data_IF_171992603410
#
_entry.id   IF_171992603410
#
_cell.length_a   1.000
_cell.length_b   1.000
_cell.length_c   1.000
_cell.angle_alpha   90.00
_cell.angle_beta   90.00
_cell.angle_gamma   90.00
#
_symmetry.space_group_name_H-M   'P 1'
#
loop_
_entity.id
_entity.type
_entity.pdbx_description
1 polymer ?
#
# COMPACT_ATOMS: atom_id res chain seq x y z
N UNK A 1 14.33 4.11 -4.42
CA UNK A 1 13.80 5.12 -3.13
C UNK A 1 14.61 4.60 -1.88
N UNK A 2 15.05 5.90 -1.14
CA UNK A 2 15.79 5.85 -0.16
C UNK A 2 14.67 5.46 1.20
N UNK A 3 15.26 4.45 2.17
CA UNK A 3 14.26 3.92 3.06
C UNK A 3 13.89 5.89 4.00
N UNK A 4 14.66 6.41 4.53
CA UNK A 4 15.12 7.62 4.57
C UNK A 4 13.88 8.63 4.24
N UNK A 5 14.00 8.71 2.94
CA UNK A 5 13.13 9.41 2.32
C UNK A 5 11.42 8.93 2.44
N UNK A 6 11.30 7.45 2.19
CA UNK A 6 10.13 6.85 2.55
C UNK A 6 9.13 7.30 4.18
N UNK A 7 10.28 7.39 5.08
CA UNK A 7 9.57 7.29 6.58
C UNK A 7 9.19 8.89 6.53
N UNK A 8 10.30 9.54 5.86
CA UNK A 8 10.08 11.27 5.41
C UNK A 8 8.50 11.50 5.26
N UNK A 9 8.14 10.84 4.07
CA UNK A 9 7.51 11.31 3.36
C UNK A 9 5.82 10.59 4.19
N UNK A 10 6.03 9.55 5.16
CA UNK A 10 5.07 8.93 5.73
C UNK A 10 4.98 9.87 7.18
N UNK A 11 5.75 10.15 7.68
CA UNK A 11 5.97 11.32 9.19
C UNK A 11 4.83 12.53 8.69
N UNK A 12 4.39 13.28 7.14
CA UNK A 12 3.67 13.84 7.20
C UNK A 12 2.65 13.24 7.88
N UNK A 13 1.77 12.36 7.54
CA UNK A 13 0.03 11.76 7.72
C UNK A 13 0.39 11.47 9.70
N UNK A 14 -0.13 11.70 10.14
CA UNK A 14 -0.40 11.59 11.75
C UNK A 14 -0.58 9.72 12.42
N UNK A 15 -1.51 9.37 11.22
CA UNK A 15 -2.03 8.15 11.73
C UNK A 15 -0.61 6.74 11.10
N UNK A 16 0.63 7.49 10.09
CA UNK A 16 1.60 6.72 9.69
C UNK A 16 2.95 7.23 10.59
N UNK A 17 2.89 8.43 11.26
CA UNK A 17 4.08 9.05 11.73
C UNK A 17 4.89 8.09 12.93
N UNK A 18 3.93 6.81 13.54
CA UNK A 18 4.38 5.96 14.16
C UNK A 18 4.31 4.54 13.60
N UNK A 19 4.10 4.51 11.99
CA UNK A 19 4.00 3.29 11.80
C UNK A 19 5.56 2.23 12.24
N UNK A 20 5.96 1.11 12.97
CA UNK A 20 6.64 0.51 12.94
C UNK A 20 7.44 0.10 12.03
N UNK A 21 8.86 0.00 11.55
CA UNK A 21 9.54 -0.45 10.06
C UNK A 21 9.31 -2.28 9.89
N UNK A 22 8.64 -2.69 11.06
CA UNK A 22 8.10 -4.30 11.16
C UNK A 22 6.87 -3.98 10.46
N UNK A 23 6.20 -3.58 11.04
CA UNK A 23 4.23 -3.29 10.34
C UNK A 23 4.51 -2.28 8.33
N UNK A 24 5.81 -1.87 8.16
CA UNK A 24 5.74 -1.52 6.83
C UNK A 24 6.33 -2.55 6.15
N UNK A 25 7.36 -3.34 6.59
CA UNK A 25 7.53 -4.18 6.09
C UNK A 25 7.06 -5.88 5.56
N UNK A 26 5.44 -5.85 6.82
CA UNK A 26 4.45 -6.60 6.54
C UNK A 26 3.96 -5.99 5.67
N UNK A 27 3.32 -4.74 5.66
CA UNK A 27 2.36 -4.55 4.88
C UNK A 27 3.03 -4.82 3.25
N UNK A 28 4.26 -4.63 2.92
CA UNK A 28 4.34 -4.61 2.02
C UNK A 28 4.33 -6.22 1.19
N UNK A 29 4.75 -6.88 2.32
CA UNK A 29 4.76 -8.71 2.52
C UNK A 29 3.62 -8.74 1.47
N UNK A 30 2.25 -8.61 2.72
CA UNK A 30 1.20 -9.03 2.40
C UNK A 30 0.38 -8.23 1.19
N UNK A 31 0.89 -7.22 0.66
CA UNK A 31 0.26 -6.24 -0.77
C UNK A 31 1.25 -7.51 -1.59
N UNK A 32 2.48 -8.09 -1.35
CA UNK A 32 3.06 -8.26 -2.71
C UNK A 32 2.11 -9.95 -2.66
N UNK A 33 1.34 -10.76 -1.47
CA UNK A 33 1.14 -11.75 -1.48
C UNK A 33 -0.21 -12.09 -2.62
N UNK A 34 -1.22 -10.73 -1.64
CA UNK A 34 -2.25 -10.42 -2.57
C UNK A 34 -2.14 -9.61 -4.06
N UNK A 35 -0.93 -9.52 -4.81
CA UNK A 35 -0.85 -8.86 -6.02
C UNK A 35 -1.70 -9.36 -7.33
N UNK A 36 -1.99 -10.45 -7.23
CA UNK A 36 -3.38 -11.14 -8.09
C UNK A 36 -4.08 -10.76 -7.93
N UNK A 37 -4.81 -10.66 -6.68
CA UNK A 37 -5.82 -9.94 -6.40
C UNK A 37 -6.56 -8.50 -6.00
N UNK A 38 -5.04 -7.52 -6.07
CA UNK A 38 -5.17 -6.57 -6.63
C UNK A 38 -5.44 -6.50 -8.30
N UNK A 39 -4.99 -7.02 -9.35
CA UNK A 39 -5.20 -7.44 -10.58
C UNK A 39 -6.25 -7.63 -11.02
N UNK A 40 -7.16 -8.47 -10.41
CA UNK A 40 -8.39 -8.73 -10.78
C UNK A 40 -9.89 -7.94 -11.10
N UNK A 41 -9.68 -6.87 -10.52
CA UNK A 41 -10.43 -5.84 -10.48
C UNK A 41 -10.31 -5.18 -11.88
N UNK A 42 -9.35 -5.15 -12.50
CA UNK A 42 -8.97 -4.03 -13.40
C UNK A 42 -9.72 -4.26 -14.75
N UNK A 43 -10.38 -3.29 -15.14
CA UNK A 43 -10.91 -3.39 -16.62
C UNK A 43 -9.77 -3.67 -18.04
N UNK A 44 -10.10 -4.23 -19.08
CA UNK A 44 -9.15 -5.12 -19.37
C UNK A 44 -8.40 -3.98 -20.40
N UNK A 45 -8.26 -2.63 -20.43
CA UNK A 45 -7.67 -1.71 -21.06
C UNK A 45 -6.60 -1.65 -19.73
N UNK A 46 -6.25 -1.72 -18.93
CA UNK A 46 -4.91 -1.31 -18.04
C UNK A 46 -4.03 -2.28 -18.52
N UNK A 47 -2.87 -2.39 -18.35
CA UNK A 47 -1.71 -3.31 -18.45
C UNK A 47 -1.33 -3.98 -17.05
N UNK A 48 -1.35 -5.03 -17.14
CA UNK A 48 -0.75 -5.51 -15.78
C UNK A 48 0.40 -5.77 -15.64
N UNK A 49 1.26 -4.59 -16.22
CA UNK A 49 2.49 -4.31 -15.73
C UNK A 49 2.60 -3.03 -15.35
N UNK A 50 1.68 -2.29 -15.19
CA UNK A 50 1.19 -1.16 -14.51
C UNK A 50 0.99 -1.20 -13.38
N UNK A 51 1.75 -0.11 -12.47
CA UNK A 51 0.97 -0.50 -10.61
C UNK A 51 0.03 0.68 -10.78
N UNK A 52 -0.68 0.10 -9.95
CA UNK A 52 -2.16 0.53 -9.74
C UNK A 52 -1.86 2.02 -8.36
N UNK A 53 -2.47 3.35 -9.12
CA UNK A 53 -2.43 4.45 -8.03
C UNK A 53 -3.67 4.41 -7.26
N UNK A 54 -4.51 3.54 -6.87
CA UNK A 54 -5.18 3.07 -6.00
C UNK A 54 -5.78 1.41 -5.62
N UNK A 55 -5.76 1.02 -4.85
CA UNK A 55 -6.18 -0.41 -4.47
C UNK A 55 -7.77 -0.37 -4.67
N UNK A 56 -8.06 -1.62 -5.34
CA UNK A 56 -9.44 -2.13 -4.85
C UNK A 56 -10.09 -2.11 -3.68
N UNK A 57 -11.32 -1.30 -3.46
CA UNK A 57 -12.05 -0.89 -2.07
C UNK A 57 -12.21 -2.58 -0.90
N UNK A 58 -12.26 -3.77 -1.68
CA UNK A 58 -12.34 -4.51 -0.62
C UNK A 58 -10.55 -5.11 -0.09
N UNK A 59 -9.73 -4.35 -0.91
CA UNK A 59 -8.76 -5.02 -0.82
C UNK A 59 -8.18 -3.32 0.21
N UNK A 60 -8.56 -2.67 -0.03
CA UNK A 60 -7.99 -1.44 0.69
C UNK A 60 -8.69 -1.81 2.20
N UNK A 61 -10.17 -2.25 2.41
CA UNK A 61 -10.60 -2.19 3.53
C UNK A 61 -9.91 -3.77 4.65
N UNK A 62 -9.69 -4.44 3.44
CA UNK A 62 -8.90 -5.37 4.17
C UNK A 62 -7.53 -5.02 4.39
N UNK A 63 -6.41 -4.52 4.29
CA UNK A 63 -5.29 -3.83 4.59
C UNK A 63 -5.35 -2.76 5.84
N UNK A 64 -6.41 -1.87 5.89
CA UNK A 64 -6.76 -1.16 6.73
C UNK A 64 -7.04 -2.05 7.85
N UNK A 65 -7.89 -2.81 8.15
CA UNK A 65 -8.49 -3.96 8.72
C UNK A 65 -7.03 -4.69 9.71
N UNK A 66 -6.26 -5.30 8.79
CA UNK A 66 -4.97 -5.74 9.22
C UNK A 66 -4.14 -4.91 9.70
N UNK A 67 -3.97 -3.58 9.63
CA UNK A 67 -2.96 -2.88 9.95
C UNK A 67 -3.69 -1.61 10.70
N UNK A 68 -4.87 -1.89 10.92
CA UNK A 68 -5.56 -0.59 12.20
C UNK A 68 -5.08 0.54 11.21
N UNK A 69 -5.57 0.53 10.35
CA UNK A 69 -5.29 2.00 9.63
C UNK A 69 -6.64 2.21 8.87
N UNK A 70 -6.60 3.64 8.68
CA UNK A 70 -7.38 4.51 8.07
C UNK A 70 -7.87 4.05 6.78
N UNK A 71 -8.62 4.02 5.50
CA UNK A 71 -8.77 3.63 4.52
C UNK A 71 -7.37 5.18 3.71
N UNK A 72 -7.45 6.12 4.46
CA UNK A 72 -6.91 6.80 3.87
C UNK A 72 -5.29 6.70 4.26
N UNK A 73 -5.12 6.46 5.40
CA UNK A 73 -3.63 5.82 5.57
C UNK A 73 -3.39 5.02 5.08
N UNK A 74 -4.36 3.66 4.42
CA UNK A 74 -3.76 2.67 3.43
C UNK A 74 -3.58 3.34 2.68
N UNK A 75 -3.70 4.61 1.98
CA UNK A 75 -4.11 4.96 0.56
C UNK A 75 -2.50 5.93 0.20
N UNK A 76 -2.18 6.43 1.52
CA UNK A 76 -1.08 7.13 1.27
C UNK A 76 -0.03 6.22 1.45
N UNK A 77 -0.37 5.14 2.34
CA UNK A 77 0.87 4.10 2.29
C UNK A 77 1.17 3.43 1.76
N UNK A 78 0.11 3.09 0.45
CA UNK A 78 0.21 2.33 -0.70
C UNK A 78 1.06 3.06 -1.72
N UNK A 79 0.26 4.53 -1.70
CA UNK A 79 0.94 5.58 -2.86
C UNK A 79 2.70 5.47 -2.49
N UNK A 80 3.10 5.23 -1.15
CA UNK A 80 4.32 5.52 -1.23
C UNK A 80 5.45 3.98 -1.37
N UNK A 81 4.95 2.95 -1.39
CA UNK A 81 5.15 1.34 -1.38
C UNK A 81 4.90 0.76 -2.53
N UNK A 82 3.99 1.24 -3.19
CA UNK A 82 3.48 0.54 -4.62
C UNK A 82 4.44 -0.04 -5.63
N UNK A 83 5.68 0.31 -5.63
CA UNK A 83 6.69 0.60 -7.10
C UNK A 83 7.68 -0.53 -6.20
N UNK A 84 7.77 -0.87 -4.98
CA UNK A 84 8.33 -1.75 -4.41
C UNK A 84 7.82 -3.09 -4.36
N UNK A 85 6.17 -3.01 -4.22
CA UNK A 85 5.68 -4.25 -4.32
C UNK A 85 5.30 -4.85 -5.74
N UNK A 86 5.89 -3.73 -6.63
CA UNK A 86 6.00 -4.22 -8.11
C UNK A 86 6.63 -4.54 -8.72
#
# INVERSE_FOLDING_TARGET
MDVVTLFLGLSNEPELAGLLYLSLTHFIHSASMIKDDILLPQPHAISTSSVLHFLPPSITEFLGESFSLSQHAVHVLWLAVKDIVW
#
